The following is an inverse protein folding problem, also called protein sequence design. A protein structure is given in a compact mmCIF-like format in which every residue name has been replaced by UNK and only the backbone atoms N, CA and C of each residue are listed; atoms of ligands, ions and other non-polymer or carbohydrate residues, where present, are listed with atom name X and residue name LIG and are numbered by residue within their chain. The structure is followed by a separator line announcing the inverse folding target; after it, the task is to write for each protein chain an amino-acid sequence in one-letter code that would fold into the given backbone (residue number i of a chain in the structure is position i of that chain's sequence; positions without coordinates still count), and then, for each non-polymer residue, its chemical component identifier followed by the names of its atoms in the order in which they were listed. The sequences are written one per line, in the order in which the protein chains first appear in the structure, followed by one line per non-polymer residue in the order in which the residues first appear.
data_IF_876689485727
#
_entry.id   IF_876689485727
#
_cell.length_a   1.000
_cell.length_b   1.000
_cell.length_c   1.000
_cell.angle_alpha   90.00
_cell.angle_beta   90.00
_cell.angle_gamma   90.00
#
_symmetry.space_group_name_H-M   'P 1'
#
loop_
_entity.id
_entity.type
_entity.pdbx_description
1 polymer ?
#
# COMPACT_ATOMS: atom_id res chain seq x y z
N UNK A 1 5.11 -23.08 -12.52
CA UNK A 1 4.99 -22.65 -14.11
C UNK A 1 3.68 -21.18 -13.54
N UNK A 2 3.79 -20.78 -14.70
CA UNK A 2 3.11 -19.16 -14.89
C UNK A 2 1.84 -19.98 -15.21
N UNK A 3 0.85 -19.31 -15.72
CA UNK A 3 -0.35 -19.24 -16.02
C UNK A 3 -1.10 -18.07 -16.34
N UNK A 4 -1.03 -17.49 -17.85
CA UNK A 4 -1.74 -16.12 -18.15
C UNK A 4 -3.05 -16.64 -18.73
N UNK A 5 -4.22 -16.00 -18.32
CA UNK A 5 -5.56 -16.26 -18.69
C UNK A 5 -6.55 -14.58 -19.23
N UNK A 6 -6.56 -14.59 -19.89
CA UNK A 6 -7.59 -13.39 -21.52
C UNK A 6 -8.55 -13.85 -21.39
N UNK A 7 -9.77 -13.46 -20.93
CA UNK A 7 -11.45 -13.74 -21.01
C UNK A 7 -12.51 -12.88 -21.69
N UNK A 8 -12.35 -13.30 -22.82
CA UNK A 8 -13.14 -12.22 -23.80
C UNK A 8 -14.74 -12.81 -23.98
N UNK A 9 -15.70 -12.21 -22.87
CA UNK A 9 -16.95 -13.02 -23.43
C UNK A 9 -16.87 -14.11 -22.61
N UNK A 10 -17.51 -15.31 -23.18
CA UNK A 10 -17.31 -17.06 -23.00
C UNK A 10 -15.93 -17.75 -23.50
N UNK A 11 -15.09 -16.87 -24.25
CA UNK A 11 -14.06 -17.36 -24.71
C UNK A 11 -12.34 -16.96 -23.97
N UNK A 12 -12.35 -17.91 -23.29
CA UNK A 12 -10.83 -17.88 -22.60
C UNK A 12 -9.43 -18.40 -23.72
N UNK A 13 -8.47 -17.11 -23.28
CA UNK A 13 -7.29 -17.35 -24.41
C UNK A 13 -6.04 -17.80 -23.37
N UNK A 14 -5.48 -18.20 -23.50
CA UNK A 14 -3.60 -18.74 -23.24
C UNK A 14 -2.99 -18.14 -24.21
N UNK A 15 -2.40 -16.78 -23.62
CA UNK A 15 -1.53 -16.02 -24.61
C UNK A 15 -0.20 -16.29 -24.67
N UNK A 16 0.23 -16.36 -26.00
CA UNK A 16 1.80 -16.59 -25.85
C UNK A 16 2.06 -15.06 -25.53
N UNK A 17 3.21 -15.18 -24.79
CA UNK A 17 4.01 -14.23 -24.09
C UNK A 17 4.96 -13.76 -24.50
N UNK A 18 5.67 -12.47 -25.31
CA UNK A 18 7.04 -12.34 -25.32
C UNK A 18 7.69 -11.68 -24.42
N UNK A 19 8.40 -12.55 -23.84
CA UNK A 19 9.58 -12.00 -23.01
C UNK A 19 9.12 -12.38 -21.26
N UNK A 20 8.35 -11.37 -20.80
CA UNK A 20 8.05 -11.41 -19.57
C UNK A 20 6.60 -11.03 -18.52
N UNK A 21 6.66 -11.07 -17.84
CA UNK A 21 5.30 -10.78 -17.10
C UNK A 21 5.92 -9.59 -15.81
N UNK A 22 5.26 -8.80 -15.72
CA UNK A 22 5.37 -8.04 -14.13
C UNK A 22 4.01 -7.86 -13.55
N UNK A 23 4.05 -8.21 -12.47
CA UNK A 23 3.12 -7.74 -11.46
C UNK A 23 3.62 -6.67 -10.18
N UNK A 24 3.08 -5.82 -10.00
CA UNK A 24 3.90 -4.58 -9.18
C UNK A 24 2.44 -4.52 -8.24
N UNK A 25 2.69 -4.34 -6.89
CA UNK A 25 1.84 -3.90 -5.79
C UNK A 25 2.43 -3.13 -4.76
N UNK A 26 1.54 -2.43 -3.96
CA UNK A 26 2.37 -1.16 -3.13
C UNK A 26 1.28 -1.28 -2.16
N UNK A 27 1.51 -0.83 -0.83
CA UNK A 27 1.24 -0.51 0.36
C UNK A 27 -0.18 0.46 0.29
N UNK A 28 -0.17 1.16 -0.23
CA UNK A 28 -1.04 2.55 -0.36
C UNK A 28 -0.88 3.71 -1.37
N UNK A 29 -2.50 3.51 -2.18
CA UNK A 29 -2.78 4.49 -2.76
C UNK A 29 -2.86 4.13 -4.46
N UNK A 30 -2.54 3.00 -5.08
CA UNK A 30 -2.29 2.68 -6.46
C UNK A 30 -2.85 1.31 -6.29
N UNK A 31 -3.75 0.82 -7.47
CA UNK A 31 -3.81 -0.64 -7.64
C UNK A 31 -2.74 -1.39 -8.50
N UNK A 32 -3.09 -2.42 -7.59
CA UNK A 32 -1.82 -4.10 -8.00
C UNK A 32 -2.44 -3.88 -9.54
N UNK A 33 -0.95 -3.53 -10.70
CA UNK A 33 -0.53 -3.54 -11.99
C UNK A 33 0.00 -4.77 -12.46
N UNK A 34 -0.51 -5.28 -13.65
CA UNK A 34 -0.15 -6.52 -14.18
C UNK A 34 0.46 -5.92 -15.57
N UNK A 35 1.33 -5.94 -16.40
CA UNK A 35 2.22 -5.57 -17.18
C UNK A 35 2.83 -7.02 -18.27
N UNK A 36 2.65 -7.15 -19.46
CA UNK A 36 2.83 -7.84 -20.21
C UNK A 36 2.51 -7.78 -21.82
N UNK A 37 3.33 -8.34 -22.64
CA UNK A 37 3.06 -8.39 -23.52
C UNK A 37 2.74 -9.66 -24.75
N UNK A 38 2.00 -9.17 -25.72
CA UNK A 38 1.42 -11.02 -25.87
C UNK A 38 1.39 -10.61 -27.63
N UNK A 39 2.21 -12.05 -27.96
CA UNK A 39 2.25 -12.17 -29.77
C UNK A 39 0.31 -12.45 -30.28
N UNK A 40 0.61 -11.61 -31.13
CA UNK A 40 -0.57 -11.46 -31.80
C UNK A 40 -0.17 -12.54 -32.98
N UNK A 41 -1.44 -13.58 -32.90
CA UNK A 41 -1.86 -14.66 -33.91
C UNK A 41 -2.67 -14.23 -34.53
N UNK A 42 -3.67 -15.01 -35.54
CA UNK A 42 -4.97 -15.36 -36.07
C UNK A 42 -6.27 -15.05 -35.26
N UNK A 43 -5.79 -15.79 -34.27
CA UNK A 43 -6.61 -16.42 -32.96
C UNK A 43 -7.25 -15.82 -31.76
N UNK A 44 -6.08 -15.29 -31.25
CA UNK A 44 -6.20 -14.61 -30.04
C UNK A 44 -7.48 -12.98 -30.33
N UNK A 45 -8.56 -12.68 -29.94
CA UNK A 45 -9.08 -11.70 -29.59
C UNK A 45 -9.51 -10.79 -28.52
N UNK A 46 -8.83 -9.65 -28.10
CA UNK A 46 -9.34 -9.42 -27.16
C UNK A 46 -9.05 -7.69 -26.81
N UNK A 47 -9.93 -7.03 -25.90
CA UNK A 47 -10.16 -5.82 -25.96
C UNK A 47 -9.99 -5.21 -24.31
N UNK A 48 -9.82 -3.78 -24.20
CA UNK A 48 -9.81 -3.24 -23.07
C UNK A 48 -11.18 -3.71 -22.21
N UNK A 49 -11.84 -4.03 -20.70
CA UNK A 49 -12.19 -4.36 -20.22
C UNK A 49 -12.72 -5.66 -19.96
N UNK A 50 -11.18 -6.86 -20.60
CA UNK A 50 -11.55 -7.68 -20.44
C UNK A 50 -10.69 -8.50 -19.24
N UNK A 51 -11.22 -9.33 -18.56
CA UNK A 51 -10.93 -9.97 -17.34
C UNK A 51 -9.39 -10.47 -17.69
N UNK A 52 -8.53 -10.39 -16.69
CA UNK A 52 -6.87 -10.95 -16.69
C UNK A 52 -7.02 -11.96 -15.58
N UNK A 53 -6.25 -13.18 -15.68
CA UNK A 53 -6.42 -13.70 -14.69
C UNK A 53 -4.17 -14.10 -14.63
N UNK A 54 -3.90 -14.04 -13.20
CA UNK A 54 -2.30 -14.69 -13.37
C UNK A 54 -2.43 -15.45 -12.50
N UNK A 55 -1.91 -17.28 -12.56
CA UNK A 55 -1.77 -18.06 -11.71
C UNK A 55 -0.38 -18.28 -11.64
N UNK A 56 0.39 -18.43 -10.20
CA UNK A 56 1.86 -19.31 -10.49
C UNK A 56 2.01 -20.87 -9.75
N UNK A 57 2.38 -21.62 -9.78
CA UNK A 57 2.37 -23.25 -9.72
C UNK A 57 1.21 -23.14 -8.65
N UNK A 58 -0.20 -22.89 -9.87
CA UNK A 58 -1.94 -23.28 -9.61
C UNK A 58 -2.40 -22.48 -8.22
N UNK A 59 -1.30 -21.10 -7.38
CA UNK A 59 -2.16 -20.70 -6.88
C UNK A 59 -1.77 -18.85 -7.41
N UNK A 60 -3.36 -18.84 -7.14
CA UNK A 60 -4.18 -17.23 -7.74
C UNK A 60 -3.10 -16.01 -7.47
N UNK A 61 -2.93 -15.31 -7.95
CA UNK A 61 -1.83 -13.90 -7.83
C UNK A 61 -2.31 -12.57 -8.47
N UNK A 62 -2.93 -12.69 -9.43
CA UNK A 62 -3.46 -11.42 -9.68
C UNK A 62 -4.72 -11.81 -10.64
N UNK A 63 -5.79 -11.23 -10.55
CA UNK A 63 -7.47 -11.09 -10.95
C UNK A 63 -7.59 -9.13 -11.02
N UNK A 64 -8.29 -8.99 -12.29
CA UNK A 64 -7.84 -8.06 -13.25
C UNK A 64 -8.45 -7.64 -14.56
N UNK A 65 -8.51 -6.58 -14.86
CA UNK A 65 -9.13 -6.09 -16.01
C UNK A 65 -8.27 -5.10 -16.80
N UNK A 66 -8.01 -5.46 -18.55
CA UNK A 66 -7.33 -4.63 -19.12
C UNK A 66 -7.71 -3.18 -19.25
N UNK A 67 -6.69 -2.01 -19.15
CA UNK A 67 -6.85 -0.60 -19.33
C UNK A 67 -6.47 0.22 -20.30
N UNK A 68 -5.42 -1.12 -20.88
CA UNK A 68 -4.27 -0.28 -22.20
C UNK A 68 -4.06 -1.52 -22.89
N UNK A 69 -3.89 -1.51 -24.45
CA UNK A 69 -3.06 -2.32 -25.14
C UNK A 69 -2.77 -1.29 -25.64
N UNK A 70 -1.34 -1.24 -26.10
CA UNK A 70 -0.27 -0.31 -27.00
C UNK A 70 0.02 -1.34 -27.95
N UNK A 71 -0.02 -1.43 -29.37
CA UNK A 71 0.70 -2.03 -30.32
C UNK A 71 2.32 -1.22 -30.42
N UNK A 72 3.13 -1.96 -29.97
CA UNK A 72 4.76 -1.86 -30.39
C UNK A 72 5.18 -2.24 -32.17
N UNK A 73 4.94 -3.50 -32.54
CA UNK A 73 5.42 -3.81 -33.90
C UNK A 73 3.91 -4.53 -34.51
N UNK A 74 4.14 -4.52 -35.28
CA UNK A 74 2.76 -6.00 -36.08
C UNK A 74 2.36 -7.07 -35.30
N UNK A 75 3.12 -7.62 -34.73
CA UNK A 75 2.80 -8.68 -33.93
C UNK A 75 3.13 -9.13 -32.27
N UNK A 76 3.06 -7.48 -32.27
CA UNK A 76 2.70 -7.44 -30.51
C UNK A 76 2.44 -6.54 -30.02
N UNK A 77 1.76 -6.91 -28.93
CA UNK A 77 0.60 -5.89 -28.16
C UNK A 77 1.06 -5.81 -26.65
N UNK A 78 1.57 -4.50 -26.42
CA UNK A 78 1.57 -4.35 -24.88
C UNK A 78 0.23 -4.25 -24.12
N UNK A 79 -0.10 -4.94 -23.16
CA UNK A 79 -0.92 -4.75 -22.39
C UNK A 79 -0.55 -4.21 -20.95
N UNK A 80 -1.50 -3.63 -20.58
CA UNK A 80 -1.31 -2.94 -18.75
C UNK A 80 -2.79 -3.56 -18.62
N UNK A 81 -2.78 -4.03 -17.38
CA UNK A 81 -4.20 -4.26 -16.58
C UNK A 81 -3.85 -4.35 -14.82
N UNK A 82 -5.27 -3.62 -14.12
CA UNK A 82 -5.29 -3.12 -13.07
C UNK A 82 -6.35 -4.24 -12.13
N UNK A 83 -6.07 -4.47 -10.51
CA UNK A 83 -7.05 -4.74 -10.35
C UNK A 83 -8.34 -4.08 -10.03
N UNK A 84 -8.87 -4.77 -8.78
CA UNK A 84 -9.98 -3.68 -8.96
C UNK A 84 -10.19 -2.18 -7.99
N UNK A 85 -8.62 -2.25 -7.36
CA UNK A 85 -8.58 -0.85 -6.50
C UNK A 85 -8.46 0.10 -7.57
N UNK A 86 -8.07 0.12 -9.12
CA UNK A 86 -8.77 1.26 -9.62
C UNK A 86 -9.83 1.79 -9.74
N UNK A 87 -11.03 0.76 -9.70
CA UNK A 87 -11.98 2.14 -9.38
C UNK A 87 -12.10 2.83 -8.06
N UNK A 88 -11.27 2.50 -7.23
CA UNK A 88 -11.45 3.39 -6.15
C UNK A 88 -10.96 4.60 -6.64
N UNK A 89 -10.16 5.03 -7.49
CA UNK A 89 -9.81 6.48 -8.21
C UNK A 89 -10.80 6.87 -8.49
N UNK A 90 -12.19 6.32 -8.71
CA UNK A 90 -13.66 7.64 -9.24
C UNK A 90 -13.47 8.49 -7.79
N UNK A 91 -14.33 9.94 -7.85
CA UNK A 91 -14.41 10.35 -7.20
C UNK A 91 -15.63 10.81 -6.78
N UNK A 92 -16.04 11.06 -6.08
CA UNK A 92 -17.49 11.21 -5.28
C UNK A 92 -17.86 12.40 -4.53
N UNK A 93 -18.53 12.62 -3.43
CA UNK A 93 -18.75 13.02 -2.47
C UNK A 93 -19.81 12.04 -1.40
N UNK A 94 -19.22 11.94 -0.57
CA UNK A 94 -19.45 11.18 0.83
C UNK A 94 -20.06 11.85 2.06
N UNK A 95 -20.92 11.81 2.69
CA UNK A 95 -20.62 12.12 4.32
C UNK A 95 -21.24 10.37 4.92
N UNK A 96 -19.67 10.42 5.96
CA UNK A 96 -19.96 9.11 6.76
C UNK A 96 -20.02 9.34 8.17
N UNK A 97 -21.08 8.91 9.25
CA UNK A 97 -21.34 9.18 10.11
C UNK A 97 -21.10 8.26 11.25
N UNK A 98 -20.34 8.38 11.89
CA UNK A 98 -20.16 7.51 13.22
C UNK A 98 -19.50 6.23 12.68
N UNK A 99 -18.76 6.16 11.73
CA UNK A 99 -18.28 4.50 10.83
C UNK A 99 -17.19 4.45 11.41
N UNK A 100 -16.59 3.02 11.32
CA UNK A 100 -14.91 2.50 10.98
C UNK A 100 -14.88 2.61 10.15
N UNK A 101 -13.48 2.65 10.08
CA UNK A 101 -12.74 2.42 8.53
C UNK A 101 -13.67 1.42 7.47
N UNK A 102 -13.28 -0.20 8.39
CA UNK A 102 -13.74 -1.05 8.16
C UNK A 102 -15.19 -0.86 7.49
N UNK A 103 -15.92 -0.17 7.65
CA UNK A 103 -17.70 -0.29 7.63
C UNK A 103 -17.33 1.01 6.06
N UNK A 104 -16.90 2.30 6.32
CA UNK A 104 -16.66 2.68 5.69
C UNK A 104 -16.22 2.38 4.03
N UNK A 105 -15.04 1.08 4.25
CA UNK A 105 -14.93 0.78 2.87
C UNK A 105 -15.90 -0.24 2.56
N UNK A 106 -16.65 -1.04 3.35
CA UNK A 106 -17.58 -1.94 2.78
C UNK A 106 -18.66 -1.38 2.12
N UNK A 107 -18.98 -0.08 3.07
CA UNK A 107 -20.15 1.31 2.37
C UNK A 107 -19.97 1.35 0.73
N UNK A 108 -18.58 1.86 0.56
CA UNK A 108 -18.12 2.61 -1.11
C UNK A 108 -18.00 1.31 -1.39
N UNK A 109 -17.19 0.13 -1.29
CA UNK A 109 -17.16 -1.31 -2.07
C UNK A 109 -18.98 -1.54 -2.71
N UNK A 110 -19.97 -1.56 -1.35
CA UNK A 110 -21.26 -1.49 -2.40
C UNK A 110 -22.07 -0.72 -2.77
N UNK A 111 -21.77 0.46 -2.77
CA UNK A 111 -21.71 1.61 -3.83
C UNK A 111 -21.41 1.72 -5.07
N UNK A 112 -19.74 0.76 -5.25
CA UNK A 112 -19.72 0.92 -6.55
C UNK A 112 -19.82 -0.87 -7.05
N UNK A 113 -20.42 -1.37 -6.10
CA UNK A 113 -20.81 -2.79 -6.90
C UNK A 113 -19.27 -3.62 -6.78
N UNK A 114 -18.20 -3.62 -6.41
CA UNK A 114 -17.01 -3.57 -5.79
C UNK A 114 -17.30 -5.25 -5.17
N UNK A 115 -16.25 -6.16 -5.41
CA UNK A 115 -16.19 -7.39 -4.70
C UNK A 115 -15.42 -7.36 -3.28
N UNK A 116 -16.13 -7.59 -2.08
CA UNK A 116 -14.93 -7.26 -0.72
C UNK A 116 -15.09 -8.92 -0.40
N UNK A 117 -13.30 -8.92 -0.06
CA UNK A 117 -12.84 -10.28 1.00
C UNK A 117 -13.42 -9.99 2.34
N UNK A 118 -11.93 -10.07 2.42
CA UNK A 118 -11.68 -10.10 4.22
C UNK A 118 -11.56 -8.38 4.83
N UNK A 119 -12.28 -8.39 5.68
CA UNK A 119 -12.05 -6.75 5.63
C UNK A 119 -12.44 -6.72 7.33
N UNK A 120 -11.20 -6.95 7.96
CA UNK A 120 -10.67 -6.74 9.07
C UNK A 120 -11.63 -5.70 9.83
N UNK A 121 -11.83 -5.86 11.30
CA UNK A 121 -12.62 -4.50 11.82
C UNK A 121 -11.40 -3.72 12.45
N UNK A 122 -11.44 -2.67 12.18
CA UNK A 122 -10.63 -1.37 12.70
C UNK A 122 -10.78 -1.22 13.75
N UNK A 123 -12.14 -1.16 14.64
CA UNK A 123 -12.44 -1.17 16.15
C UNK A 123 -12.14 0.35 16.67
N UNK A 124 -12.17 1.05 15.82
CA UNK A 124 -12.26 2.75 16.06
C UNK A 124 -13.21 3.34 14.91
N UNK A 125 -14.30 3.78 15.78
CA UNK A 125 -15.32 5.02 15.46
C UNK A 125 -15.04 6.19 14.98
N UNK A 126 -14.88 6.83 13.61
CA UNK A 126 -14.45 7.89 13.49
C UNK A 126 -15.67 9.02 13.42
N UNK A 127 -15.93 9.88 13.80
CA UNK A 127 -16.71 11.43 13.81
C UNK A 127 -17.33 11.22 12.73
N UNK A 128 -18.07 12.08 12.56
CA UNK A 128 -19.04 12.30 11.08
C UNK A 128 -18.27 13.78 10.60
N UNK A 129 -18.11 13.10 8.72
CA UNK A 129 -17.55 13.83 8.06
C UNK A 129 -17.55 13.90 6.89
N UNK A 130 -17.29 14.93 6.43
CA UNK A 130 -17.71 15.01 4.69
C UNK A 130 -16.30 14.85 4.08
N UNK A 131 -16.64 13.97 2.97
CA UNK A 131 -15.39 14.43 1.59
C UNK A 131 -16.21 14.78 0.91
N UNK A 132 -15.46 15.39 0.21
CA UNK A 132 -16.17 16.21 -1.07
C UNK A 132 -15.17 16.31 -1.96
N UNK A 133 -15.76 15.88 -3.22
CA UNK A 133 -14.65 15.84 -4.36
C UNK A 133 -13.55 14.96 -4.16
N UNK A 134 -13.32 13.87 -3.68
CA UNK A 134 -12.31 13.03 -3.39
C UNK A 134 -12.37 12.15 -3.87
N UNK A 135 -11.15 11.11 -4.32
CA UNK A 135 -10.97 9.98 -4.53
C UNK A 135 -11.48 8.86 -3.71
N UNK A 136 -12.36 7.63 -3.85
CA UNK A 136 -12.90 7.06 -2.51
C UNK A 136 -11.58 6.30 -2.02
N UNK A 137 -10.50 5.92 -2.89
CA UNK A 137 -8.98 5.60 -2.48
C UNK A 137 -8.54 6.90 -1.01
N UNK A 138 -8.81 8.24 -1.31
CA UNK A 138 -8.26 9.17 -0.55
C UNK A 138 -9.11 9.27 0.69
N UNK A 139 -10.71 8.69 0.27
CA UNK A 139 -11.71 8.48 1.53
C UNK A 139 -11.14 7.61 2.59
N UNK A 140 -10.99 6.72 1.89
CA UNK A 140 -10.39 5.00 2.68
C UNK A 140 -9.05 5.57 3.55
N UNK A 141 -7.71 6.52 2.77
CA UNK A 141 -6.91 6.25 3.45
C UNK A 141 -6.72 6.75 4.49
N UNK A 142 -7.42 8.26 4.38
CA UNK A 142 -7.67 9.17 5.46
C UNK A 142 -8.71 8.42 6.28
N UNK A 143 -9.58 7.53 6.34
CA UNK A 143 -9.95 6.73 7.70
C UNK A 143 -9.20 6.02 8.48
N UNK A 144 -8.19 5.04 6.75
CA UNK A 144 -7.03 4.21 7.86
C UNK A 144 -5.79 5.32 8.34
N UNK A 145 -5.59 6.31 8.22
CA UNK A 145 -4.51 7.47 8.68
C UNK A 145 -5.33 7.84 10.09
N UNK A 146 -6.54 7.87 10.19
CA UNK A 146 -7.08 8.63 11.48
C UNK A 146 -7.10 7.27 12.41
N UNK A 147 -7.53 6.16 12.02
CA UNK A 147 -7.59 4.54 13.15
C UNK A 147 -6.07 4.20 13.49
N UNK A 148 -5.04 4.64 12.79
CA UNK A 148 -3.78 4.13 12.82
C UNK A 148 -3.26 5.19 14.15
N UNK A 149 -3.94 6.46 13.90
CA UNK A 149 -2.91 7.44 14.59
C UNK A 149 -4.29 7.30 16.50
N UNK A 150 -5.20 6.95 16.60
CA UNK A 150 -5.88 6.44 17.32
C UNK A 150 -6.32 5.19 18.16
N UNK A 151 -5.63 4.14 17.61
CA UNK A 151 -5.42 3.07 17.87
C UNK A 151 -3.94 2.64 17.79
N UNK A 152 -2.88 2.85 17.13
CA UNK A 152 -1.58 2.92 16.80
C UNK A 152 -1.46 1.53 15.88
N UNK A 153 -2.35 1.01 15.28
CA UNK A 153 -2.44 -0.43 14.45
C UNK A 153 -2.77 0.03 12.97
N UNK A 154 -1.97 -0.48 11.67
CA UNK A 154 -1.72 -0.25 10.49
C UNK A 154 -2.74 -1.48 9.84
N UNK A 155 -3.41 -0.82 9.27
CA UNK A 155 -4.27 -1.54 8.34
C UNK A 155 -3.70 -1.33 7.29
N UNK A 156 -3.99 -2.43 5.85
CA UNK A 156 -3.33 -2.60 4.88
C UNK A 156 -4.66 -2.84 3.63
N UNK A 157 -5.14 -1.66 2.71
CA UNK A 157 -6.16 -2.75 1.98
C UNK A 157 -5.57 -2.71 0.52
N UNK A 158 -5.80 -4.26 0.13
CA UNK A 158 -5.20 -4.59 -1.43
C UNK A 158 -6.52 -5.74 -2.06
N UNK A 159 -6.18 -5.55 -2.89
CA UNK A 159 -6.90 -7.06 -3.87
C UNK A 159 -6.94 -8.20 -3.70
N UNK A 160 -7.19 -9.16 -3.68
CA UNK A 160 -6.77 -10.62 -3.40
C UNK A 160 -8.14 -11.09 -3.99
N UNK A 161 -6.93 -11.22 -5.45
CA UNK A 161 -7.61 -12.10 -6.44
C UNK A 161 -8.88 -11.87 -7.29
N UNK A 162 -9.30 -10.08 -7.23
CA UNK A 162 -10.56 -10.01 -7.73
C UNK A 162 -11.47 -9.60 -6.32
N UNK A 163 -11.12 -9.39 -5.47
CA UNK A 163 -11.82 -9.37 -4.09
C UNK A 163 -10.81 -8.14 -3.14
N UNK A 164 -11.64 -7.18 -2.75
CA UNK A 164 -10.89 -5.83 -2.12
C UNK A 164 -10.78 -6.58 -0.52
N UNK A 165 -9.82 -6.54 -0.17
CA UNK A 165 -9.63 -6.97 1.54
C UNK A 165 -8.39 -5.99 1.90
N UNK A 166 -8.93 -6.06 3.53
CA UNK A 166 -8.19 -4.91 4.64
C UNK A 166 -7.57 -6.12 5.75
N UNK A 167 -6.52 -5.91 5.75
CA UNK A 167 -5.70 -6.87 6.65
C UNK A 167 -4.78 -5.34 7.58
N UNK A 168 -4.64 -6.45 8.95
CA UNK A 168 -3.52 -5.84 9.37
C UNK A 168 -1.89 -6.22 9.10
N UNK A 169 -1.00 -5.17 9.82
CA UNK A 169 -0.02 -5.14 9.10
C UNK A 169 0.95 -6.63 9.98
N UNK A 170 -0.18 -7.13 11.31
CA UNK A 170 0.70 -8.19 12.37
C UNK A 170 -0.10 -9.43 11.22
N UNK A 171 -1.04 -9.55 10.57
CA UNK A 171 -2.01 -10.68 10.06
C UNK A 171 -1.12 -10.74 8.03
N UNK A 172 -0.35 -10.01 8.35
CA UNK A 172 0.53 -10.08 7.08
C UNK A 172 2.07 -10.16 7.21
N UNK A 173 2.37 -10.97 7.89
CA UNK A 173 3.71 -11.23 8.59
C UNK A 173 4.26 -12.53 7.91
N UNK A 174 5.32 -12.68 7.21
CA UNK A 174 5.80 -13.68 6.25
C UNK A 174 7.10 -13.90 7.09
N UNK A 175 7.51 -15.49 6.65
CA UNK A 175 8.78 -15.99 6.96
C UNK A 175 9.69 -16.17 5.94
N UNK A 176 9.23 -15.18 4.71
CA UNK A 176 10.41 -15.17 4.31
C UNK A 176 11.63 -14.12 4.79
N UNK A 177 12.81 -15.20 4.30
CA UNK A 177 14.02 -13.75 5.08
C UNK A 177 14.89 -13.15 3.72
N UNK A 178 14.94 -11.92 3.59
CA UNK A 178 15.85 -11.15 2.88
C UNK A 178 17.37 -10.52 3.20
N UNK A 179 18.52 -11.45 2.76
CA UNK A 179 19.67 -11.87 2.88
C UNK A 179 20.80 -11.44 2.13
N UNK A 180 22.37 -11.19 2.17
CA UNK A 180 22.89 -10.93 1.23
C UNK A 180 22.80 -12.15 0.34
N UNK A 181 22.54 -13.38 0.26
CA UNK A 181 22.38 -14.49 -1.00
C UNK A 181 21.45 -14.70 -1.54
N UNK A 182 19.79 -13.57 -0.98
CA UNK A 182 18.94 -13.89 -1.91
C UNK A 182 18.62 -12.64 -2.30
N UNK A 183 19.26 -11.91 -3.10
CA UNK A 183 19.25 -10.90 -3.51
C UNK A 183 21.03 -10.28 -4.21
N UNK A 184 21.00 -9.39 -4.96
CA UNK A 184 21.97 -8.86 -5.94
C UNK A 184 22.55 -7.98 -5.54
N UNK A 185 21.50 -6.84 -5.03
CA UNK A 185 21.73 -5.08 -4.70
C UNK A 185 21.02 -5.17 -3.86
N UNK A 186 21.50 -3.57 -2.75
CA UNK A 186 20.56 -3.62 -1.95
C UNK A 186 21.06 -1.97 -1.59
N UNK A 187 20.08 -1.12 -1.68
CA UNK A 187 20.38 0.63 -1.38
C UNK A 187 19.82 0.42 0.05
N UNK A 188 20.42 1.15 0.90
CA UNK A 188 19.80 1.58 2.17
C UNK A 188 19.79 2.95 2.41
N UNK A 189 19.18 4.13 2.72
CA UNK A 189 18.78 4.93 3.42
C UNK A 189 18.56 5.23 4.52
N UNK A 190 19.07 5.92 5.39
CA UNK A 190 18.53 6.79 6.75
C UNK A 190 18.64 8.19 6.87
N UNK A 191 17.52 8.85 7.23
CA UNK A 191 16.81 10.24 6.73
C UNK A 191 16.03 10.56 8.09
N UNK A 192 15.90 11.97 8.53
CA UNK A 192 15.23 12.97 8.88
C UNK A 192 14.50 13.92 8.50
N UNK A 193 14.78 13.84 7.36
CA UNK A 193 14.39 14.70 5.82
C UNK A 193 12.74 14.80 5.75
N UNK A 194 12.11 13.58 5.57
CA UNK A 194 10.89 13.24 5.32
C UNK A 194 10.18 12.82 6.69
N UNK A 195 8.96 12.83 7.16
CA UNK A 195 7.54 12.28 8.11
C UNK A 195 8.46 11.92 9.35
N UNK A 196 9.70 13.23 9.77
CA UNK A 196 10.32 12.80 10.90
C UNK A 196 9.94 14.14 11.61
N UNK A 197 9.51 13.83 13.06
CA UNK A 197 8.67 15.15 13.42
C UNK A 197 9.51 14.83 15.21
N UNK A 198 10.05 16.21 15.74
CA UNK A 198 10.66 15.97 17.46
C UNK A 198 9.89 16.92 18.04
N UNK A 199 9.24 17.23 17.54
CA UNK A 199 8.16 18.52 17.91
C UNK A 199 6.71 18.87 17.32
N UNK A 200 5.88 18.39 17.94
CA UNK A 200 4.49 18.05 17.87
C UNK A 200 3.34 19.57 18.62
N UNK A 201 2.79 20.71 17.66
CA UNK A 201 2.13 21.33 17.85
C UNK A 201 0.70 21.23 17.15
N UNK A 202 -0.36 20.94 18.17
CA UNK A 202 -1.44 21.03 17.95
C UNK A 202 -2.40 22.55 18.29
N UNK A 203 -3.33 22.94 17.46
CA UNK A 203 -3.84 24.28 17.77
C UNK A 203 -5.20 23.83 17.76
N UNK A 204 -6.17 24.56 18.46
CA UNK A 204 -7.50 24.72 18.84
C UNK A 204 -8.08 25.88 18.58
N UNK A 205 -9.09 26.38 18.32
CA UNK A 205 -9.55 27.51 17.96
C UNK A 205 -10.91 27.28 19.09
N UNK A 206 -10.81 27.82 20.29
CA UNK A 206 -11.85 27.29 21.10
C UNK A 206 -13.11 28.42 20.89
N UNK A 207 -14.06 27.84 20.71
CA UNK A 207 -15.43 29.09 20.07
C UNK A 207 -16.06 29.88 21.56
N UNK A 208 -15.79 28.64 22.47
CA UNK A 208 -16.11 29.46 24.29
C UNK A 208 -15.90 30.79 24.40
N UNK A 209 -14.11 30.64 24.53
CA UNK A 209 -13.15 31.40 24.65
C UNK A 209 -12.68 33.00 23.86
N UNK A 210 -12.91 32.36 22.97
CA UNK A 210 -12.33 33.27 21.61
C UNK A 210 -11.04 33.10 21.16
N UNK A 211 -10.41 31.94 22.16
CA UNK A 211 -9.03 31.51 22.28
C UNK A 211 -8.35 30.82 21.17
N UNK A 212 -7.16 30.90 20.76
CA UNK A 212 -6.80 29.68 20.83
C UNK A 212 -5.72 28.91 21.52
N UNK A 213 -6.39 27.61 21.62
CA UNK A 213 -5.62 27.08 22.87
C UNK A 213 -4.41 25.81 21.78
N UNK A 214 -2.94 25.80 22.21
CA UNK A 214 -1.65 25.54 21.83
C UNK A 214 -1.85 23.76 22.61
N UNK A 215 -1.28 23.23 21.95
CA UNK A 215 -0.87 21.66 22.85
C UNK A 215 0.34 21.53 22.27
N UNK A 216 1.28 20.99 23.20
CA UNK A 216 2.79 20.59 22.41
C UNK A 216 3.69 19.36 23.25
N UNK A 217 3.62 18.46 22.17
CA UNK A 217 4.62 17.33 22.71
C UNK A 217 6.28 17.48 22.26
N UNK A 218 7.00 17.49 22.87
CA UNK A 218 8.81 17.23 22.03
C UNK A 218 9.41 16.35 23.19
N UNK A 219 10.89 15.93 22.31
CA UNK A 219 11.70 16.06 22.69
C UNK A 219 12.96 16.24 22.67
N UNK A 220 13.26 16.65 23.64
CA UNK A 220 14.69 18.00 23.76
C UNK A 220 15.72 17.39 23.27
N UNK A 221 16.09 16.13 23.27
CA UNK A 221 17.34 14.97 23.32
C UNK A 221 17.55 15.30 21.30
N UNK A 222 16.37 15.20 20.65
CA UNK A 222 16.10 14.85 19.48
C UNK A 222 15.94 16.36 18.74
N UNK A 223 15.68 16.97 19.56
CA UNK A 223 15.45 18.56 19.40
C UNK A 223 17.22 19.19 19.02
N UNK A 224 17.87 19.01 20.37
CA UNK A 224 19.62 19.11 20.72
C UNK A 224 20.23 18.59 19.42
N UNK A 225 19.77 16.90 19.20
CA UNK A 225 20.70 16.26 17.33
C UNK A 225 20.36 16.33 16.50
N UNK A 226 18.94 17.16 15.62
CA UNK A 226 18.68 17.31 14.60
C UNK A 226 18.50 18.67 14.28
N UNK A 227 18.03 19.53 15.32
CA UNK A 227 17.49 20.38 15.21
C UNK A 227 15.64 20.69 15.38
N UNK A 228 14.96 21.69 15.64
CA UNK A 228 13.61 21.38 15.60
C UNK A 228 13.00 21.28 14.03
N UNK A 229 12.41 20.03 14.37
CA UNK A 229 11.65 19.29 13.15
C UNK A 229 9.93 19.62 13.52
N UNK A 230 9.06 20.48 13.62
CA UNK A 230 7.80 20.62 14.10
C UNK A 230 6.64 19.81 12.91
N UNK A 231 5.61 19.23 13.64
CA UNK A 231 4.38 18.97 12.63
C UNK A 231 3.20 19.72 13.26
N UNK A 232 2.90 20.42 12.39
CA UNK A 232 1.74 21.53 13.10
C UNK A 232 0.49 21.07 12.77
N UNK A 233 -0.47 20.99 13.48
CA UNK A 233 -1.94 20.72 13.05
C UNK A 233 -3.21 21.16 13.73
N UNK A 234 -4.62 21.33 13.09
CA UNK A 234 -5.51 22.60 13.89
C UNK A 234 -6.25 20.83 13.89
N UNK A 235 -6.75 20.99 15.41
CA UNK A 235 -7.71 20.01 15.69
C UNK A 235 -9.24 19.94 16.23
N UNK A 236 -10.01 19.53 15.83
CA UNK A 236 -11.29 19.87 16.57
C UNK A 236 -11.45 19.69 18.07
N UNK A 237 -12.17 20.12 18.84
CA UNK A 237 -12.93 20.41 20.37
C UNK A 237 -13.22 19.26 20.87
N UNK A 238 -13.42 18.19 20.29
CA UNK A 238 -13.94 16.89 21.08
C UNK A 238 -12.63 15.80 20.98
N UNK A 239 -11.19 16.47 20.56
CA UNK A 239 -10.15 15.50 20.64
C UNK A 239 -9.58 15.58 21.74
N UNK A 240 -9.48 14.83 22.54
CA UNK A 240 -7.70 14.91 23.85
C UNK A 240 -6.43 15.32 22.84
N UNK A 241 -6.39 16.57 22.54
CA UNK A 241 -5.46 17.06 21.93
C UNK A 241 -4.16 16.59 22.61
N UNK A 242 -3.65 16.35 24.03
CA UNK A 242 -2.72 16.25 24.65
C UNK A 242 -2.29 14.64 24.29
N UNK A 243 -3.15 13.69 24.28
CA UNK A 243 -2.98 12.34 24.12
C UNK A 243 -2.87 12.28 22.59
N UNK A 244 -3.18 13.19 21.87
CA UNK A 244 -2.71 13.12 20.29
C UNK A 244 -1.43 13.51 20.33
N UNK A 245 -1.18 14.67 20.81
CA UNK A 245 0.31 15.14 20.75
C UNK A 245 1.16 13.95 20.84
N UNK A 246 1.06 13.49 22.39
CA UNK A 246 1.94 12.76 23.27
C UNK A 246 2.17 11.29 21.43
N UNK A 247 1.08 10.85 21.57
CA UNK A 247 1.09 9.64 20.37
C UNK A 247 1.62 10.20 18.86
N UNK A 248 1.31 11.27 18.24
CA UNK A 248 2.19 11.85 17.20
C UNK A 248 3.67 11.62 17.46
N UNK A 249 3.90 12.23 18.41
CA UNK A 249 5.81 12.28 18.84
C UNK A 249 6.05 10.77 18.77
N UNK A 250 5.94 9.69 19.75
CA UNK A 250 5.85 8.26 19.68
C UNK A 250 5.86 8.05 17.95
N UNK A 251 5.11 8.52 17.51
CA UNK A 251 4.89 7.76 15.64
C UNK A 251 5.88 8.29 14.89
N UNK A 252 6.33 9.87 15.08
CA UNK A 252 7.54 10.47 14.24
C UNK A 252 9.00 10.52 14.51
N UNK A 253 9.20 10.63 15.60
CA UNK A 253 10.30 11.47 16.35
C UNK A 253 11.34 9.89 16.42
N UNK A 254 11.62 9.62 14.96
CA UNK A 254 12.61 8.66 14.70
C UNK A 254 13.26 8.90 13.45
N UNK A 255 14.34 8.28 12.87
CA UNK A 255 14.97 8.05 11.80
C UNK A 255 13.74 7.40 10.85
N UNK A 256 13.65 7.95 9.24
CA UNK A 256 13.15 6.80 8.51
C UNK A 256 14.07 6.30 7.62
N UNK A 257 13.52 5.29 7.69
CA UNK A 257 15.03 3.79 7.16
C UNK A 257 14.28 3.30 5.85
N UNK A 258 14.73 3.51 5.16
CA UNK A 258 14.78 3.10 3.56
C UNK A 258 15.39 2.08 2.78
N UNK A 259 15.22 0.69 2.21
CA UNK A 259 16.06 -0.27 2.07
C UNK A 259 15.09 -0.73 0.35
N UNK A 260 16.28 -0.41 -0.28
CA UNK A 260 15.66 -1.09 -1.70
C UNK A 260 16.69 -2.16 -2.19
N UNK A 261 15.75 -2.91 -2.36
CA UNK A 261 16.15 -4.32 -2.87
C UNK A 261 16.01 -5.15 -4.55
N UNK A 262 16.94 -5.82 -5.05
CA UNK A 262 16.90 -5.56 -6.52
C UNK A 262 17.08 -6.69 -7.10
N UNK A 263 16.41 -7.68 -7.99
CA UNK A 263 16.59 -8.89 -8.26
C UNK A 263 16.51 -10.27 -7.10
N UNK A 264 15.38 -10.22 -5.77
CA UNK A 264 15.50 -10.44 -5.02
C UNK A 264 14.94 -12.08 -5.44
N UNK A 265 14.92 -13.11 -4.88
CA UNK A 265 14.41 -14.79 -4.74
C UNK A 265 13.10 -14.67 -4.87
N UNK A 266 12.02 -14.57 -5.96
CA UNK A 266 10.70 -14.40 -6.29
C UNK A 266 9.97 -15.22 -5.30
N UNK A 267 8.93 -14.85 -4.11
CA UNK A 267 7.68 -15.67 -3.51
C UNK A 267 6.31 -14.56 -3.55
N UNK A 268 5.64 -15.31 -4.29
CA UNK A 268 4.16 -14.62 -5.01
C UNK A 268 3.57 -14.18 -3.14
N UNK A 269 3.83 -14.22 -1.95
CA UNK A 269 3.07 -13.75 -0.80
C UNK A 269 3.66 -12.60 -0.67
N UNK A 270 4.82 -12.25 -1.03
CA UNK A 270 4.87 -10.70 -1.11
C UNK A 270 4.30 -9.72 -1.82
N UNK A 271 4.18 -8.83 -0.94
CA UNK A 271 3.02 -7.82 -1.72
C UNK A 271 3.05 -6.77 -0.48
N UNK A 272 2.75 -5.42 -1.42
CA UNK A 272 2.23 -4.08 -0.53
C UNK A 272 1.71 -4.60 0.74
N UNK A 273 2.71 -3.88 1.48
CA UNK A 273 2.50 -4.11 3.59
C UNK A 273 1.86 -5.25 3.81
N UNK A 274 3.14 -6.18 3.58
CA UNK A 274 3.85 -7.71 4.09
C UNK A 274 5.03 -6.96 4.92
N UNK A 275 4.76 -7.44 6.02
CA UNK A 275 6.67 -7.52 6.97
C UNK A 275 6.57 -8.80 6.83
N UNK A 276 8.34 -8.32 5.97
CA UNK A 276 9.39 -9.78 6.06
C UNK A 276 11.01 -9.29 6.91
N UNK A 277 10.95 -10.29 7.18
CA UNK A 277 12.46 -10.02 8.13
C UNK A 277 13.68 -10.07 7.02
N UNK A 278 14.49 -9.00 7.34
CA UNK A 278 15.68 -8.37 6.75
C UNK A 278 16.42 -8.48 7.68
N UNK A 279 17.69 -9.68 7.20
CA UNK A 279 19.03 -9.90 7.73
C UNK A 279 20.08 -9.25 6.91
N UNK A 280 20.41 -8.23 6.87
CA UNK A 280 21.57 -7.58 5.95
C UNK A 280 22.76 -6.62 6.83
N UNK A 281 23.92 -7.28 6.48
CA UNK A 281 25.52 -6.36 7.05
C UNK A 281 26.29 -5.88 6.17
N UNK A 282 25.82 -4.38 5.65
CA UNK A 282 26.24 -3.34 4.81
C UNK A 282 27.50 -2.91 5.05
N UNK A 283 28.63 -3.57 5.84
CA UNK A 283 29.86 -2.66 6.34
C UNK A 283 29.64 -2.10 7.71
N UNK A 284 28.91 -0.37 8.16
CA UNK A 284 29.16 -0.22 9.36
C UNK A 284 27.27 -0.19 9.71
N UNK A 285 26.50 -0.78 9.49
CA UNK A 285 25.31 -0.78 9.48
C UNK A 285 24.30 -2.44 9.43
N UNK A 286 24.22 -2.46 10.44
CA UNK A 286 23.40 -3.82 10.55
C UNK A 286 21.55 -3.57 10.55
N UNK A 287 20.89 -4.69 9.56
CA UNK A 287 19.57 -4.35 9.63
C UNK A 287 18.75 -6.00 10.17
N UNK A 288 18.58 -5.81 11.36
CA UNK A 288 18.01 -7.77 11.61
C UNK A 288 16.39 -7.24 12.34
N UNK A 289 15.45 -6.91 11.57
CA UNK A 289 14.93 -6.36 11.71
C UNK A 289 13.55 -6.88 10.62
N UNK A 290 12.09 -6.31 11.12
CA UNK A 290 11.31 -6.75 10.21
C UNK A 290 10.62 -5.65 9.59
N UNK A 291 10.80 -5.83 8.26
CA UNK A 291 10.44 -4.59 7.23
C UNK A 291 9.05 -4.46 6.55
N UNK A 292 8.62 -3.62 6.78
CA UNK A 292 7.26 -2.74 5.70
C UNK A 292 7.65 -2.77 3.97
N UNK A 293 7.37 -3.97 3.56
CA UNK A 293 7.14 -3.99 2.39
C UNK A 293 6.52 -2.80 1.56
N UNK A 294 7.12 -1.35 1.29
CA UNK A 294 5.98 -0.56 0.76
C UNK A 294 5.71 -0.87 -0.41
N UNK A 295 6.78 -1.45 -1.23
CA UNK A 295 6.20 -1.48 -2.97
C UNK A 295 7.12 -2.78 -3.45
N UNK A 296 6.63 -3.64 -4.09
CA UNK A 296 7.33 -4.36 -4.57
C UNK A 296 6.34 -4.87 -6.35
N UNK A 297 7.71 -5.19 -7.01
CA UNK A 297 7.49 -5.65 -8.78
C UNK A 297 8.15 -6.99 -8.69
N UNK A 298 7.54 -7.81 -8.90
CA UNK A 298 7.64 -9.55 -9.67
C UNK A 298 8.06 -9.13 -10.89
N UNK A 299 9.02 -9.92 -11.52
CA UNK A 299 9.30 -10.33 -12.66
C UNK A 299 9.39 -12.08 -13.00
N UNK A 300 8.56 -12.19 -14.26
CA UNK A 300 8.16 -13.45 -14.00
C UNK A 300 8.73 -13.51 -15.73
N UNK A 301 10.07 -14.38 -15.69
CA UNK A 301 11.00 -14.30 -16.94
C UNK A 301 11.61 -15.76 -17.49
N UNK A 302 11.43 -16.85 -18.27
CA UNK A 302 12.27 -18.10 -18.52
C UNK A 302 12.11 -18.62 -17.45
N UNK A 303 10.89 -19.22 -17.03
CA UNK A 303 10.51 -20.10 -15.76
C UNK A 303 11.11 -19.15 -14.24
N UNK A 304 11.73 -17.99 -14.27
CA UNK A 304 12.27 -17.70 -13.59
C UNK A 304 11.37 -16.77 -12.39
N UNK A 305 11.15 -16.33 -11.15
CA UNK A 305 10.67 -15.33 -11.03
C UNK A 305 11.82 -14.50 -9.56
N UNK A 306 11.74 -13.27 -9.78
CA UNK A 306 12.37 -12.13 -9.50
C UNK A 306 11.63 -11.54 -8.51
N UNK A 307 11.84 -10.44 -7.74
CA UNK A 307 11.70 -9.50 -7.32
C UNK A 307 12.52 -7.85 -6.51
N UNK A 308 11.90 -7.01 -7.32
CA UNK A 308 12.62 -5.60 -7.05
C UNK A 308 11.45 -5.17 -5.66
N UNK A 309 11.91 -5.11 -4.19
CA UNK A 309 10.84 -4.77 -3.01
C UNK A 309 11.99 -3.03 -2.85
N UNK A 310 10.65 -2.30 -2.04
CA UNK A 310 11.22 -1.64 -1.31
C UNK A 310 10.49 -1.49 0.04
N UNK A 311 11.13 -1.61 0.57
CA UNK A 311 11.02 -1.72 2.28
C UNK A 311 10.83 -0.47 3.18
N UNK A 312 10.30 0.18 3.99
CA UNK A 312 10.49 0.79 4.94
C UNK A 312 10.70 0.30 6.49
N UNK A 313 11.83 0.76 7.05
CA UNK A 313 12.24 0.24 8.38
C UNK A 313 12.16 0.72 9.36
N UNK A 314 11.70 1.01 10.52
CA UNK A 314 10.82 1.42 11.88
C UNK A 314 10.13 0.77 12.35
N UNK A 315 10.37 0.80 13.66
CA UNK A 315 9.70 0.52 14.83
C UNK A 315 7.78 0.96 14.58
N UNK A 316 7.92 0.13 13.55
CA UNK A 316 6.11 -0.21 13.55
C UNK A 316 5.18 -0.99 13.99
N UNK A 317 5.87 -1.78 15.10
CA UNK A 317 5.47 -2.42 16.22
C UNK A 317 5.28 -1.74 17.64
N UNK A 318 4.11 -1.17 17.58
CA UNK A 318 4.13 -0.62 18.85
C UNK A 318 3.74 -2.11 19.67
#
# INVERSE_FOLDING_TARGET
MVELKIQNGSTVYLPCIEDEITWETSRKGVPGKLEFSVIKDEIISFQEGNLVQLKVDNKKVFSGHIFTKKRSSDQIIKVTAYDQLRYLKNKDTKVFDNLTAAQIIKRLAEDFKLITGTIEDTGYVIETRVEDNKTLMDMIQSALDITMQNRNKMYVLFDDYGAISLKSIDSLKLDILIEKSTAEDFDYTSSIDSNTYNFIKLAYDNDKTKKRDIYEAKDSNNIAAWGLLQYYEKVNQNINAKAKADGLLKLYNKKTRNLSVSNAIGDIRVRGGCLIPVWLELGDIKVQNYMLVETVKHTFKSNQHYMDITLRGGDFVA
#
